data_IF_962584991204
#
_entry.id   IF_962584991204
#
_cell.length_a   1.000
_cell.length_b   1.000
_cell.length_c   1.000
_cell.angle_alpha   90.00
_cell.angle_beta   90.00
_cell.angle_gamma   90.00
#
_symmetry.space_group_name_H-M   'P 1'
#
loop_
_entity.id
_entity.type
_entity.pdbx_description
1 polymer ?
#
# COMPACT_ATOMS: atom_id res chain seq x y z
N UNK A 1 8.26 -5.47 10.37
CA UNK A 1 7.87 -3.83 9.86
C UNK A 1 6.52 -3.82 9.62
N UNK A 2 6.21 -3.10 10.05
CA UNK A 2 4.30 -2.67 9.71
C UNK A 2 4.34 -2.03 8.20
N UNK A 3 4.16 -2.70 7.26
CA UNK A 3 3.99 -1.66 6.05
C UNK A 3 2.38 -1.72 5.48
N UNK A 4 2.45 -0.88 5.21
CA UNK A 4 0.76 -0.38 4.60
C UNK A 4 1.41 -0.35 3.08
N UNK A 5 -0.02 -0.99 2.47
CA UNK A 5 -0.12 -1.36 1.07
C UNK A 5 -1.20 -0.39 0.48
N UNK A 6 -0.76 0.57 -0.35
CA UNK A 6 -1.29 1.57 -1.14
C UNK A 6 -2.57 0.41 -2.16
N UNK A 7 -3.33 1.27 -2.80
CA UNK A 7 -3.77 0.67 -3.88
C UNK A 7 -3.55 0.55 -4.86
N UNK A 8 -2.55 0.60 -5.62
CA UNK A 8 -1.73 0.04 -6.54
C UNK A 8 -0.86 -0.76 -6.38
N UNK A 9 -0.54 -0.99 -5.48
CA UNK A 9 -0.01 -2.14 -5.07
C UNK A 9 -0.66 -3.31 -4.83
N UNK A 10 -1.93 -3.17 -3.90
CA UNK A 10 -3.17 -4.35 -3.81
C UNK A 10 -3.34 -4.66 -5.30
N UNK A 11 -3.63 -3.76 -6.43
CA UNK A 11 -4.16 -4.16 -7.75
C UNK A 11 -2.55 -4.94 -8.45
N UNK A 12 -1.72 -4.50 -8.59
CA UNK A 12 -0.10 -4.99 -9.03
C UNK A 12 0.23 -6.07 -8.32
N UNK A 13 -0.06 -6.56 -7.14
CA UNK A 13 0.21 -7.52 -6.77
C UNK A 13 -0.80 -8.48 -7.23
N UNK A 14 -2.38 -8.20 -7.32
CA UNK A 14 -3.70 -9.69 -7.93
C UNK A 14 -3.22 -10.22 -8.84
N UNK A 15 -2.25 -9.32 -9.64
CA UNK A 15 -2.45 -9.67 -11.17
C UNK A 15 -1.58 -10.95 -11.56
N UNK A 16 -1.74 -11.81 -12.44
CA UNK A 16 -0.70 -13.21 -13.01
C UNK A 16 0.39 -12.34 -13.24
N UNK A 17 1.01 -13.61 -12.38
CA UNK A 17 2.78 -13.48 -13.21
C UNK A 17 3.16 -11.99 -11.91
N UNK A 18 2.69 -11.47 -11.14
CA UNK A 18 3.26 -10.24 -10.81
C UNK A 18 4.38 -9.94 -10.09
N UNK A 19 5.38 -9.44 -10.54
CA UNK A 19 6.62 -9.10 -9.48
C UNK A 19 6.28 -8.74 -8.15
N UNK A 20 5.67 -7.69 -8.13
CA UNK A 20 4.95 -7.37 -6.85
C UNK A 20 4.25 -8.39 -5.82
N UNK A 21 3.65 -9.52 -6.43
CA UNK A 21 3.19 -10.34 -5.25
C UNK A 21 4.01 -11.22 -4.95
N UNK A 22 5.00 -11.83 -6.39
CA UNK A 22 6.63 -11.96 -5.40
C UNK A 22 7.19 -11.47 -4.61
N UNK A 23 7.78 -10.31 -4.44
CA UNK A 23 8.48 -9.66 -3.62
C UNK A 23 7.40 -9.38 -2.25
N UNK A 24 6.44 -9.37 -2.13
CA UNK A 24 5.50 -9.30 -0.88
C UNK A 24 5.41 -10.64 0.17
N UNK A 25 5.62 -11.92 -0.97
CA UNK A 25 5.48 -13.28 -0.47
C UNK A 25 6.60 -13.34 0.17
N UNK A 26 8.39 -12.99 -0.51
CA UNK A 26 9.64 -12.62 -0.23
C UNK A 26 9.84 -12.06 1.34
N UNK A 27 9.07 -10.79 1.54
CA UNK A 27 9.06 -9.80 2.24
C UNK A 27 8.07 -10.37 3.95
N UNK A 28 7.02 -11.03 3.59
CA UNK A 28 6.17 -11.56 4.62
C UNK A 28 6.54 -12.05 5.84
N UNK A 29 7.80 -12.92 5.61
CA UNK A 29 8.31 -13.20 6.52
C UNK A 29 8.99 -12.14 7.68
N UNK A 30 9.11 -11.04 7.19
CA UNK A 30 10.28 -9.92 8.07
C UNK A 30 9.01 -8.86 8.36
N UNK A 31 7.54 -8.63 7.19
CA UNK A 31 6.70 -7.51 7.98
C UNK A 31 5.33 -8.13 7.62
N UNK A 32 4.57 -7.40 8.41
CA UNK A 32 3.48 -7.48 8.14
C UNK A 32 3.08 -6.43 7.85
N UNK A 33 1.51 -6.58 6.82
CA UNK A 33 0.99 -6.04 5.95
C UNK A 33 -0.27 -5.26 6.47
N UNK A 34 -0.72 -3.62 6.08
CA UNK A 34 -1.48 -3.66 6.69
C UNK A 34 -2.21 -2.69 5.30
N UNK A 35 -3.42 -2.64 5.07
CA UNK A 35 -4.29 -1.13 4.11
C UNK A 35 -5.46 -1.37 4.73
N UNK A 36 -6.47 -0.56 3.93
CA UNK A 36 -7.78 0.51 4.44
C UNK A 36 -8.73 -0.12 3.71
N UNK A 37 -10.19 -0.26 3.95
CA UNK A 37 -11.06 -0.65 3.06
C UNK A 37 -11.13 0.69 1.66
N UNK A 38 -10.49 1.48 1.71
CA UNK A 38 -10.24 3.23 1.00
C UNK A 38 -9.65 2.29 -0.70
N UNK A 39 -8.04 1.95 0.05
CA UNK A 39 -7.43 1.58 -0.83
C UNK A 39 -7.74 -0.32 -1.36
N UNK A 40 -7.99 -0.56 -0.66
CA UNK A 40 -8.56 -2.11 -0.83
C UNK A 40 -10.15 -1.70 -2.42
N UNK A 41 -11.08 -0.90 -2.08
CA UNK A 41 -11.84 -0.60 -2.68
C UNK A 41 -11.31 0.67 -4.12
N UNK A 42 -10.71 0.90 -4.45
CA UNK A 42 -10.02 1.45 -5.23
C UNK A 42 -9.05 0.26 -6.09
N UNK A 43 -8.57 -0.56 -5.82
CA UNK A 43 -8.10 -1.84 -6.20
C UNK A 43 -9.31 -2.53 -6.85
N UNK A 44 -10.19 -2.62 -6.07
CA UNK A 44 -10.90 -3.73 -6.82
C UNK A 44 -11.67 -3.19 -7.80
N UNK A 45 -11.97 -1.79 -7.68
CA UNK A 45 -12.88 -1.23 -8.67
C UNK A 45 -11.69 -1.04 -10.41
N UNK A 46 -10.63 -1.16 -9.74
CA UNK A 46 -9.66 -0.81 -10.99
C UNK A 46 -9.57 -2.49 -11.45
N UNK A 47 -9.57 -3.54 -10.81
CA UNK A 47 -9.54 -4.68 -11.14
C UNK A 47 -10.43 -5.10 -11.89
N UNK A 48 -11.95 -4.93 -11.71
CA UNK A 48 -13.29 -4.89 -11.91
C UNK A 48 -13.01 -4.50 -13.76
N UNK A 49 -12.75 -3.53 -13.89
CA UNK A 49 -12.72 -2.26 -14.96
C UNK A 49 -11.66 -2.99 -15.84
N UNK A 50 -10.10 -3.38 -15.88
CA UNK A 50 -9.19 -3.98 -16.42
C UNK A 50 -9.05 -5.50 -16.65
N UNK A 51 -9.08 -6.36 -15.41
CA UNK A 51 -8.93 -7.76 -14.88
C UNK A 51 -9.95 -8.44 -14.20
N UNK A 52 -11.28 -8.25 -14.19
CA UNK A 52 -12.09 -8.80 -13.64
C UNK A 52 -11.66 -10.38 -12.68
N UNK A 53 -11.39 -11.22 -13.87
CA UNK A 53 -10.97 -12.76 -13.40
C UNK A 53 -9.75 -12.52 -12.33
N UNK A 54 -9.00 -11.41 -11.96
CA UNK A 54 -8.06 -11.69 -10.86
C UNK A 54 -8.45 -11.17 -9.63
N UNK A 55 -10.07 -10.46 -9.25
CA UNK A 55 -10.75 -10.13 -7.98
C UNK A 55 -10.59 -11.16 -7.02
N UNK A 56 -10.55 -12.78 -6.91
CA UNK A 56 -10.24 -13.38 -5.95
C UNK A 56 -8.44 -13.72 -5.60
N UNK A 57 -7.74 -12.77 -6.34
CA UNK A 57 -6.30 -12.93 -6.06
C UNK A 57 -6.44 -11.83 -5.01
N UNK A 58 -7.19 -10.70 -5.36
CA UNK A 58 -7.08 -9.63 -4.50
C UNK A 58 -7.36 -9.84 -3.16
N UNK A 59 -9.34 -10.75 -3.38
CA UNK A 59 -9.33 -11.29 -2.06
C UNK A 59 -8.58 -12.26 -1.10
N UNK A 60 -7.75 -12.90 -1.95
CA UNK A 60 -6.43 -13.89 -1.22
C UNK A 60 -5.52 -13.14 -0.68
N UNK A 61 -5.03 -11.98 -0.97
CA UNK A 61 -3.96 -11.27 -0.46
C UNK A 61 -4.27 -10.19 0.82
N UNK A 62 -5.93 -9.94 0.65
CA UNK A 62 -6.05 -8.74 1.61
C UNK A 62 -6.67 -9.49 3.17
N UNK A 63 -6.78 -10.51 2.80
CA UNK A 63 -6.79 -11.80 4.17
C UNK A 63 -5.60 -12.14 4.85
N UNK A 64 -4.33 -11.67 4.01
CA UNK A 64 -3.05 -11.63 4.89
C UNK A 64 -2.82 -10.22 5.13
N UNK A 65 -3.24 -9.29 5.11
CA UNK A 65 -3.21 -7.85 5.62
C UNK A 65 -4.28 -7.70 6.73
N UNK A 66 -3.69 -6.82 7.59
CA UNK A 66 -4.63 -6.26 8.58
C UNK A 66 -5.67 -4.88 7.91
N UNK A 67 -6.80 -4.85 8.52
CA UNK A 67 -7.53 -3.82 8.07
C UNK A 67 -7.83 -2.59 8.97
N UNK A 68 -7.05 -1.85 8.30
CA UNK A 68 -7.11 -0.46 9.46
C UNK A 68 -8.20 0.33 9.17
N UNK A 69 -9.07 0.76 9.74
CA UNK A 69 -10.80 1.24 9.97
C UNK A 69 -10.54 3.18 10.29
N UNK A 70 -9.63 3.02 10.92
CA UNK A 70 -9.20 4.52 11.15
C UNK A 70 -8.34 5.57 10.43
N UNK A 71 -8.89 6.68 10.59
CA UNK A 71 -7.50 7.81 9.64
C UNK A 71 -7.47 8.57 10.52
N UNK A 72 -5.74 9.17 10.38
CA UNK A 72 -5.24 10.10 10.61
C UNK A 72 -6.47 11.26 10.27
N UNK A 73 -6.71 12.20 10.73
CA UNK A 73 -7.38 13.29 10.87
C UNK A 73 -6.62 14.80 10.05
N UNK A 74 -5.66 14.68 10.94
CA UNK A 74 -4.49 16.07 10.43
C UNK A 74 -3.37 15.51 10.07
N UNK A 75 -2.62 15.73 8.71
CA UNK A 75 -1.50 14.96 7.89
C UNK A 75 -1.11 16.29 7.62
N UNK A 76 0.41 16.22 8.30
CA UNK A 76 0.96 17.36 8.27
C UNK A 76 1.77 17.77 6.63
N UNK A 77 1.30 17.15 5.91
CA UNK A 77 1.37 17.77 4.11
C UNK A 77 0.70 17.81 3.30
N UNK A 78 0.56 18.70 2.33
CA UNK A 78 -0.32 18.72 1.18
C UNK A 78 -0.51 17.56 0.41
N UNK A 79 -1.49 16.63 0.28
CA UNK A 79 -2.15 15.71 -0.30
C UNK A 79 -2.96 15.71 -1.03
N UNK A 80 -3.42 15.26 -2.23
CA UNK A 80 -4.60 15.27 -3.23
C UNK A 80 -5.92 14.64 -2.20
N UNK A 81 -6.81 14.68 -2.42
CA UNK A 81 -8.10 14.45 -1.84
C UNK A 81 -7.87 12.81 -1.59
N UNK A 82 -7.61 12.09 -3.14
CA UNK A 82 -7.26 10.76 -3.03
C UNK A 82 -6.54 10.10 -2.11
N UNK A 83 -5.30 10.95 -1.84
CA UNK A 83 -4.33 10.15 -1.17
C UNK A 83 -4.43 10.57 -0.21
N UNK A 84 -4.97 11.55 0.56
CA UNK A 84 -4.85 11.38 2.10
C UNK A 84 -5.74 10.22 3.19
N UNK A 85 -6.86 9.39 2.27
CA UNK A 85 -6.72 8.17 3.23
C UNK A 85 -5.72 6.79 3.13
N UNK A 86 -5.09 7.31 2.13
CA UNK A 86 -3.79 6.52 2.01
C UNK A 86 -2.77 6.37 3.43
N UNK A 87 -2.47 7.69 2.78
CA UNK A 87 -1.17 8.23 4.50
C UNK A 87 -2.11 8.26 5.52
N UNK A 88 -2.99 8.54 5.73
CA UNK A 88 -4.42 9.26 7.10
C UNK A 88 -4.24 7.13 7.60
N UNK A 89 -4.60 6.60 6.66
CA UNK A 89 -4.59 4.67 6.74
C UNK A 89 -3.31 4.43 7.79
N UNK A 90 -2.36 4.77 6.86
CA UNK A 90 -0.83 4.00 6.93
C UNK A 90 -0.09 4.72 8.68
N UNK A 91 -0.84 6.10 8.81
CA UNK A 91 -0.16 6.70 10.00
C UNK A 91 -1.27 6.10 11.42
N UNK A 92 -2.64 5.54 11.31
CA UNK A 92 -3.56 5.64 11.97
C UNK A 92 -3.10 3.84 12.61
N UNK A 93 -2.69 3.51 11.54
CA UNK A 93 -2.41 1.97 11.71
C UNK A 93 -0.83 1.83 11.91
N UNK A 94 -0.10 2.67 12.80
CA UNK A 94 1.37 2.71 13.10
C UNK A 94 2.27 2.08 12.46
N UNK A 95 1.67 2.34 10.68
CA UNK A 95 2.74 1.80 9.82
C UNK A 95 4.05 2.08 10.24
N UNK A 96 5.07 1.82 10.09
CA UNK A 96 6.80 1.90 9.67
C UNK A 96 6.92 2.70 8.29
N UNK A 97 6.28 1.96 6.92
CA UNK A 97 6.68 1.95 5.82
C UNK A 97 4.75 2.38 5.20
N UNK A 98 4.84 3.24 4.31
CA UNK A 98 3.85 3.13 3.40
C UNK A 98 4.51 2.91 1.63
N UNK A 99 4.03 1.50 1.71
CA UNK A 99 4.44 1.14 -0.05
C UNK A 99 3.49 1.73 -1.35
N UNK A 100 4.25 2.38 -2.12
CA UNK A 100 3.42 3.02 -3.09
C UNK A 100 4.18 3.15 -4.34
N UNK A 101 3.81 2.74 -5.60
CA UNK A 101 3.79 2.55 -7.03
C UNK A 101 3.20 4.23 -7.92
N UNK A 102 2.68 4.88 -6.73
CA UNK A 102 2.41 6.00 -7.09
C UNK A 102 3.61 7.11 -7.00
N UNK A 103 4.24 7.19 -7.93
CA UNK A 103 5.50 8.96 -8.48
C UNK A 103 4.71 9.96 -8.70
N UNK A 104 3.26 10.09 -9.27
CA UNK A 104 3.06 11.39 -9.56
C UNK A 104 2.57 12.24 -8.10
N UNK A 105 1.94 11.09 -7.23
CA UNK A 105 1.38 11.90 -5.84
C UNK A 105 2.44 12.41 -5.02
N UNK A 106 2.70 10.47 -4.75
CA UNK A 106 3.69 10.76 -3.81
C UNK A 106 5.58 10.72 -3.75
N UNK A 107 6.00 10.90 -5.35
CA UNK A 107 7.49 10.48 -5.46
C UNK A 107 7.73 11.44 -4.99
N UNK A 108 7.44 12.80 -4.53
CA UNK A 108 8.16 13.97 -3.82
C UNK A 108 8.04 13.80 -2.66
N UNK A 109 7.31 12.76 -1.94
CA UNK A 109 7.79 12.47 -0.58
C UNK A 109 8.64 10.87 -0.57
N UNK A 110 9.28 10.63 -1.38
CA UNK A 110 10.19 8.86 -1.45
C UNK A 110 11.31 9.52 -0.61
N UNK A 111 11.69 8.64 0.27
CA UNK A 111 12.41 8.38 1.29
C UNK A 111 12.48 9.40 2.40
N UNK A 112 11.22 10.21 2.60
CA UNK A 112 10.64 10.95 3.69
C UNK A 112 9.86 10.30 4.94
N UNK A 113 10.12 10.49 6.22
CA UNK A 113 9.08 10.29 6.87
C UNK A 113 8.42 11.34 7.46
N UNK A 114 6.92 10.88 7.49
CA UNK A 114 5.62 11.81 7.81
C UNK A 114 5.07 10.84 8.94
N UNK A 115 4.97 11.81 9.89
CA UNK A 115 3.88 11.21 11.09
C UNK A 115 4.56 9.65 11.39
N UNK A 116 5.79 9.44 11.59
CA UNK A 116 6.46 8.09 12.09
C UNK A 116 6.17 7.02 10.48
N UNK A 117 5.74 7.03 9.36
CA UNK A 117 5.67 6.89 8.50
C UNK A 117 6.82 6.59 7.30
N UNK A 118 7.54 6.31 6.69
CA UNK A 118 8.30 6.45 5.66
C UNK A 118 7.49 5.80 4.43
N UNK A 119 7.71 6.64 3.42
CA UNK A 119 7.21 6.89 1.90
C UNK A 119 8.38 6.07 1.12
N UNK A 120 7.62 4.67 0.30
CA UNK A 120 8.41 3.90 -0.17
C UNK A 120 8.41 3.46 -1.46
N UNK A 121 9.11 3.50 -2.50
CA UNK A 121 8.71 2.96 -3.86
C UNK A 121 9.06 1.17 -3.41
N UNK A 122 8.81 0.13 -4.01
CA UNK A 122 8.89 -0.70 -4.17
C UNK A 122 10.45 -0.72 -4.30
N UNK A 123 11.17 -0.06 -5.14
CA UNK A 123 12.40 -0.46 -5.42
C UNK A 123 13.14 -0.42 -4.21
N UNK A 124 13.39 1.26 -3.51
CA UNK A 124 13.58 1.42 -2.22
C UNK A 124 13.36 0.50 -1.23
N UNK A 125 11.98 -0.05 -0.91
CA UNK A 125 11.70 -1.16 0.34
C UNK A 125 12.50 -2.28 0.12
N UNK A 126 13.51 -3.01 -1.44
CA UNK A 126 13.75 -3.69 -1.54
C UNK A 126 15.32 -3.34 -1.23
N UNK A 127 15.99 -2.24 -1.89
CA UNK A 127 17.01 -1.98 -1.46
C UNK A 127 17.16 -1.80 0.26
N UNK A 128 16.56 -2.38 0.95
CA UNK A 128 16.20 -1.13 2.44
C UNK A 128 16.39 -2.48 3.39
N UNK A 129 15.95 -3.86 2.39
CA UNK A 129 15.62 -5.26 3.18
C UNK A 129 16.76 -5.75 2.54
N UNK A 130 17.90 -5.90 1.62
CA UNK A 130 19.15 -6.36 1.54
C UNK A 130 20.07 -5.79 2.14
#
# INVERSE_FOLDING_TARGET
MRIFLDANILFSAALPKSRMREFLEVISSKADFLTNAYALEEARRNLELKFPENLKALERLTKKCEMISQLAADLEIELPLKDKPILGGAIAGRATHLLTGDERDFGKFWGRTIQGVKIVSPKMLAQELL
#
